data_IF_507325042672
#
_entry.id   IF_507325042672
#
_cell.length_a   1.000
_cell.length_b   1.000
_cell.length_c   1.000
_cell.angle_alpha   90.00
_cell.angle_beta   90.00
_cell.angle_gamma   90.00
#
_symmetry.space_group_name_H-M   'P 1'
#
loop_
_entity.id
_entity.type
_entity.pdbx_description
1 polymer ?
#
# COMPACT_ATOMS: atom_id res chain seq x y z
N UNK A 1 69.94 -45.56 18.25
CA UNK A 1 68.40 -45.02 18.04
C UNK A 1 68.56 -44.00 17.11
N UNK A 2 67.14 -43.75 16.40
CA UNK A 2 67.44 -42.36 15.47
C UNK A 2 65.94 -41.73 15.96
N UNK A 3 66.17 -40.71 16.48
CA UNK A 3 64.92 -39.95 16.96
C UNK A 3 64.19 -39.55 15.66
N UNK A 4 62.66 -40.14 15.45
CA UNK A 4 61.29 -39.29 14.24
C UNK A 4 60.94 -38.12 15.23
N UNK A 5 61.07 -37.32 14.96
CA UNK A 5 60.49 -35.75 15.23
C UNK A 5 59.28 -36.03 14.23
N UNK A 6 57.44 -36.45 14.61
CA UNK A 6 56.62 -35.74 14.14
C UNK A 6 56.26 -34.18 13.99
N UNK A 7 56.43 -33.54 12.82
CA UNK A 7 56.22 -32.47 12.78
C UNK A 7 54.58 -32.38 12.34
N UNK A 8 53.83 -31.64 13.51
CA UNK A 8 51.85 -31.87 13.36
C UNK A 8 51.94 -30.15 12.68
N UNK A 9 51.26 -30.53 11.40
CA UNK A 9 51.33 -29.04 10.70
C UNK A 9 50.18 -28.96 10.66
N UNK A 10 49.44 -28.22 11.45
CA UNK A 10 48.26 -27.55 11.74
C UNK A 10 47.54 -26.90 10.48
N UNK A 11 46.81 -27.33 9.96
CA UNK A 11 45.92 -26.28 8.50
C UNK A 11 45.02 -26.05 8.96
N UNK A 12 44.81 -24.78 9.81
CA UNK A 12 43.63 -23.08 9.67
C UNK A 12 43.10 -23.43 8.31
N UNK A 13 42.01 -24.24 8.56
CA UNK A 13 40.70 -23.51 7.75
C UNK A 13 39.99 -22.47 8.27
N UNK A 14 40.77 -21.23 7.63
CA UNK A 14 39.60 -20.39 7.56
C UNK A 14 38.10 -20.42 6.74
N UNK A 15 37.15 -20.47 7.85
CA UNK A 15 35.61 -20.45 6.92
C UNK A 15 35.04 -19.05 6.94
N UNK A 16 35.91 -18.78 5.93
CA UNK A 16 34.70 -17.27 5.33
C UNK A 16 33.36 -17.45 5.35
N UNK A 17 32.82 -16.77 6.27
CA UNK A 17 31.43 -16.87 6.45
C UNK A 17 31.10 -15.87 5.05
N UNK A 18 30.76 -15.72 4.54
CA UNK A 18 30.05 -14.64 3.15
C UNK A 18 28.81 -14.36 4.25
N UNK A 19 28.52 -13.14 4.81
CA UNK A 19 27.24 -12.92 5.59
C UNK A 19 26.56 -12.29 3.82
N UNK A 20 25.80 -13.36 3.51
CA UNK A 20 24.38 -12.80 2.91
C UNK A 20 24.32 -11.61 2.86
N UNK A 21 24.61 -10.55 2.22
CA UNK A 21 23.97 -8.97 2.11
C UNK A 21 22.31 -9.30 1.99
N UNK A 22 21.81 -9.00 3.23
CA UNK A 22 20.25 -8.93 3.19
C UNK A 22 19.91 -7.41 2.80
N UNK A 23 19.02 -7.32 1.94
CA UNK A 23 18.72 -6.23 1.31
C UNK A 23 17.16 -5.84 2.37
N UNK A 24 17.17 -4.34 2.92
CA UNK A 24 16.24 -3.95 3.69
C UNK A 24 15.15 -2.73 2.59
N UNK A 25 14.18 -3.31 2.60
CA UNK A 25 13.08 -2.28 2.30
C UNK A 25 12.76 -2.05 3.68
N UNK A 26 12.47 -0.38 3.39
CA UNK A 26 11.70 0.85 4.32
C UNK A 26 10.32 0.98 3.73
N UNK A 27 9.22 0.43 4.13
CA UNK A 27 7.37 0.68 3.34
C UNK A 27 7.05 1.33 4.78
N UNK A 28 6.61 2.99 4.44
CA UNK A 28 5.13 3.24 5.30
C UNK A 28 4.10 3.02 4.53
N UNK A 29 3.08 3.24 5.17
CA UNK A 29 1.29 3.25 4.76
C UNK A 29 0.57 3.75 5.50
N UNK A 30 -0.52 4.41 4.59
CA UNK A 30 -1.57 5.41 5.20
C UNK A 30 -2.83 4.18 4.58
N UNK A 31 -4.17 4.65 5.06
CA UNK A 31 -5.40 4.53 4.62
C UNK A 31 -6.14 5.27 5.05
N UNK A 32 -7.59 5.57 4.48
CA UNK A 32 -8.53 6.01 4.75
C UNK A 32 -8.69 7.21 5.87
N UNK A 33 -7.97 8.38 5.29
CA UNK A 33 -7.13 9.58 5.94
C UNK A 33 -8.03 10.58 5.62
N UNK A 34 -9.35 10.61 4.90
CA UNK A 34 -10.69 11.12 5.23
C UNK A 34 -10.51 12.80 5.29
N UNK A 35 -9.86 13.45 4.50
CA UNK A 35 -9.58 14.13 4.65
C UNK A 35 -9.16 15.15 5.69
N UNK A 36 -8.29 14.89 6.85
CA UNK A 36 -8.07 15.28 7.74
C UNK A 36 -7.11 15.38 8.35
N UNK A 37 -7.32 17.08 7.25
CA UNK A 37 -5.95 18.03 6.98
C UNK A 37 -5.38 18.30 8.30
N UNK A 38 -6.49 18.80 9.39
CA UNK A 38 -5.83 18.85 11.34
C UNK A 38 -6.04 18.05 11.75
N UNK A 39 -5.34 18.23 12.95
CA UNK A 39 -5.32 16.80 13.76
C UNK A 39 -6.58 17.27 14.70
N UNK A 40 -7.21 15.91 15.00
CA UNK A 40 -8.16 15.72 15.66
C UNK A 40 -8.18 16.80 16.97
N UNK A 41 -9.59 16.70 17.32
CA UNK A 41 -9.60 17.91 18.34
C UNK A 41 -9.16 17.15 19.57
N UNK A 42 -8.17 17.75 20.14
CA UNK A 42 -7.51 17.65 21.77
C UNK A 42 -8.30 17.26 22.46
N UNK A 43 -9.68 17.86 22.88
CA UNK A 43 -10.63 17.13 23.49
C UNK A 43 -11.49 16.44 23.55
N UNK A 44 -11.52 15.75 22.39
CA UNK A 44 -11.83 14.17 22.81
C UNK A 44 -11.65 13.31 23.64
N UNK A 45 -13.17 12.34 23.93
CA UNK A 45 -12.98 11.60 25.26
C UNK A 45 -11.95 10.51 24.84
N UNK A 46 -12.11 10.11 23.45
CA UNK A 46 -10.66 8.78 23.26
C UNK A 46 -9.57 9.76 23.05
N UNK A 47 -8.94 9.15 24.68
CA UNK A 47 -7.12 9.74 24.53
C UNK A 47 -6.38 8.88 23.62
N UNK A 48 -6.45 7.98 23.10
CA UNK A 48 -5.84 7.32 21.81
C UNK A 48 -5.45 8.44 21.01
N UNK A 49 -6.86 8.68 19.82
CA UNK A 49 -7.16 9.44 19.04
C UNK A 49 -6.71 10.87 19.37
N UNK A 50 -7.38 11.71 20.56
CA UNK A 50 -7.12 12.93 20.86
C UNK A 50 -5.92 13.73 20.39
N UNK A 51 -6.38 15.31 19.66
CA UNK A 51 -4.77 15.97 19.30
C UNK A 51 -4.08 15.08 18.32
N UNK A 52 -4.53 13.77 17.38
CA UNK A 52 -3.82 13.12 16.54
C UNK A 52 -4.04 13.42 14.69
N UNK A 53 -3.31 12.84 14.01
CA UNK A 53 -3.37 13.00 12.51
C UNK A 53 -2.85 13.97 12.45
N UNK A 54 -3.98 14.63 11.18
CA UNK A 54 -2.98 15.98 10.50
C UNK A 54 -2.03 15.71 9.06
N UNK A 55 -2.49 16.10 7.56
CA UNK A 55 -1.45 16.47 6.99
C UNK A 55 0.02 16.81 7.24
N UNK A 56 -0.23 17.93 7.56
CA UNK A 56 1.34 18.55 7.67
C UNK A 56 2.30 17.71 9.14
N UNK A 57 1.32 17.29 9.69
CA UNK A 57 2.54 16.03 10.52
C UNK A 57 2.67 15.32 10.21
N UNK A 58 1.89 14.32 9.03
CA UNK A 58 2.48 13.45 8.16
C UNK A 58 3.79 13.89 7.51
N UNK A 59 3.42 14.85 6.90
CA UNK A 59 4.90 15.41 5.96
C UNK A 59 6.07 15.58 6.60
N UNK A 60 5.49 16.17 7.53
CA UNK A 60 6.84 16.51 8.58
C UNK A 60 7.65 15.39 8.97
N UNK A 61 6.54 13.68 9.08
CA UNK A 61 7.02 12.77 9.76
C UNK A 61 7.97 11.85 8.36
N UNK A 62 7.01 11.93 7.41
CA UNK A 62 7.63 11.70 6.56
C UNK A 62 9.11 12.21 5.77
N UNK A 63 9.06 12.97 5.90
CA UNK A 63 10.76 14.31 5.69
C UNK A 63 11.85 13.58 6.71
N UNK A 64 11.50 13.69 8.03
CA UNK A 64 11.91 13.31 8.82
C UNK A 64 12.78 11.62 8.74
N UNK A 65 11.83 10.41 8.49
CA UNK A 65 12.12 9.77 7.79
C UNK A 65 12.72 9.10 6.62
N UNK A 66 12.44 10.11 5.26
CA UNK A 66 13.04 9.96 4.25
C UNK A 66 14.76 10.57 4.33
N UNK A 67 14.76 11.26 5.15
CA UNK A 67 16.38 11.81 5.94
C UNK A 67 17.01 11.22 6.56
N UNK A 68 16.89 10.15 6.63
CA UNK A 68 17.03 8.54 7.49
C UNK A 68 17.42 7.68 6.56
N UNK A 69 15.79 6.97 5.50
CA UNK A 69 16.18 6.17 4.47
C UNK A 69 15.92 7.11 3.59
N UNK A 70 16.57 7.20 2.25
CA UNK A 70 16.14 8.34 1.19
C UNK A 70 15.33 7.12 0.28
N UNK A 71 15.67 5.92 0.14
CA UNK A 71 14.69 4.53 -0.17
C UNK A 71 13.93 4.36 0.27
N UNK A 72 13.06 4.79 1.13
CA UNK A 72 11.72 4.56 1.91
C UNK A 72 10.87 4.91 0.74
N UNK A 73 9.93 3.73 0.76
CA UNK A 73 8.75 3.81 -0.01
C UNK A 73 7.40 4.43 0.86
N UNK A 74 6.53 5.33 0.21
CA UNK A 74 5.29 5.28 1.28
C UNK A 74 4.12 5.41 -0.01
N UNK A 75 2.93 4.51 0.24
CA UNK A 75 1.72 4.30 -0.02
C UNK A 75 0.72 4.34 0.73
N UNK A 76 -0.38 4.88 -0.16
CA UNK A 76 -1.55 5.00 0.74
C UNK A 76 -2.93 4.11 -0.18
N UNK A 77 -3.69 3.66 0.45
CA UNK A 77 -4.93 3.07 0.23
C UNK A 77 -6.00 3.13 0.30
N UNK A 78 -6.30 4.77 -0.22
CA UNK A 78 -7.36 5.23 -0.69
C UNK A 78 -8.46 5.23 0.43
N UNK A 79 -9.35 6.09 0.09
CA UNK A 79 -10.19 6.90 0.94
C UNK A 79 -9.68 7.98 1.64
N UNK A 80 -8.87 9.02 0.65
CA UNK A 80 -8.27 10.33 0.98
C UNK A 80 -9.13 11.20 1.18
N UNK A 81 -10.45 11.44 0.55
CA UNK A 81 -11.52 12.22 0.01
C UNK A 81 -11.96 11.87 1.50
N UNK A 82 -13.43 12.96 1.20
CA UNK A 82 -14.34 13.23 2.04
C UNK A 82 -14.34 13.30 3.85
N UNK A 83 -14.83 13.89 4.60
CA UNK A 83 -14.43 13.72 6.06
C UNK A 83 -14.52 15.80 6.38
N UNK A 84 -14.08 16.49 6.07
CA UNK A 84 -13.74 17.76 6.28
C UNK A 84 -14.29 18.94 5.47
N UNK A 85 -15.04 20.40 6.47
CA UNK A 85 -15.13 21.44 5.28
C UNK A 85 -13.95 21.39 3.71
N UNK A 86 -12.64 21.33 4.32
CA UNK A 86 -11.90 21.40 3.43
C UNK A 86 -12.71 20.69 2.15
N UNK A 87 -12.43 19.52 2.21
CA UNK A 87 -13.49 18.88 1.30
C UNK A 87 -14.14 19.11 0.78
N UNK A 88 -15.93 19.34 1.46
CA UNK A 88 -16.53 19.90 1.07
C UNK A 88 -16.68 21.06 0.13
N UNK A 89 -15.55 22.40 0.58
CA UNK A 89 -15.05 23.75 -0.51
C UNK A 89 -14.91 23.24 -1.40
N UNK A 90 -13.69 22.56 -1.97
CA UNK A 90 -12.65 22.65 -2.72
C UNK A 90 -12.53 21.12 -3.38
N UNK A 91 -13.38 20.26 -2.93
CA UNK A 91 -13.65 18.78 -3.68
C UNK A 91 -12.28 18.14 -4.14
N UNK A 92 -11.44 18.32 -3.08
CA UNK A 92 -10.45 17.42 -2.92
C UNK A 92 -9.39 18.08 -3.59
N UNK A 93 -9.09 19.64 -3.74
CA UNK A 93 -7.89 20.07 -3.86
C UNK A 93 -7.01 20.35 -3.31
N UNK A 94 -7.23 20.55 -1.53
CA UNK A 94 -6.30 20.52 -0.89
C UNK A 94 -5.31 19.12 -0.39
N UNK A 95 -6.35 18.64 -0.21
CA UNK A 95 -5.93 16.70 -0.41
C UNK A 95 -4.92 16.65 -1.48
N UNK A 96 -5.19 17.14 -2.76
CA UNK A 96 -4.36 16.20 -3.70
C UNK A 96 -2.81 17.69 -3.66
N UNK A 97 -2.95 18.59 -3.52
CA UNK A 97 -1.79 19.37 -3.08
C UNK A 97 -1.22 19.03 -1.79
N UNK A 98 -1.39 18.95 -0.33
CA UNK A 98 -0.97 18.28 0.53
C UNK A 98 -0.35 16.81 -0.06
N UNK A 99 -0.75 15.78 -0.63
CA UNK A 99 -0.29 14.39 -0.47
C UNK A 99 0.52 14.47 -1.78
N UNK A 100 1.10 15.54 -2.58
CA UNK A 100 1.93 15.94 -4.04
C UNK A 100 3.08 16.00 -2.74
N UNK A 101 3.11 16.53 -1.19
CA UNK A 101 4.31 16.91 -0.51
C UNK A 101 4.60 15.63 -0.37
N UNK A 102 4.16 14.54 0.05
CA UNK A 102 4.17 13.49 0.84
C UNK A 102 4.97 12.78 -0.21
N UNK A 103 5.07 12.69 -1.53
CA UNK A 103 6.28 11.93 -2.30
C UNK A 103 5.48 10.75 -2.01
N UNK A 104 4.56 10.11 -2.80
CA UNK A 104 4.01 8.87 -2.64
C UNK A 104 4.45 8.08 -3.57
N UNK A 105 4.46 6.94 -3.73
CA UNK A 105 5.06 5.59 -4.23
C UNK A 105 3.76 5.71 -5.44
N UNK A 106 2.80 5.03 -4.85
CA UNK A 106 1.67 5.06 -4.89
C UNK A 106 0.47 4.87 -4.41
N UNK A 107 -1.06 5.27 -4.74
CA UNK A 107 -2.29 5.15 -4.12
C UNK A 107 -3.25 4.58 -4.69
N UNK A 108 -4.10 3.81 -3.93
CA UNK A 108 -5.35 3.37 -4.98
C UNK A 108 -6.57 3.88 -4.59
N UNK A 109 -7.63 3.85 -4.85
CA UNK A 109 -9.02 4.06 -5.14
C UNK A 109 -9.91 3.43 -3.54
N UNK A 110 -10.38 4.38 -3.35
CA UNK A 110 -11.04 4.16 -2.26
C UNK A 110 -12.49 3.90 -2.85
N UNK A 111 -14.19 4.15 -2.01
CA UNK A 111 -15.55 4.39 -2.22
C UNK A 111 -15.34 5.95 -2.36
N UNK A 112 -14.93 6.77 -1.57
CA UNK A 112 -14.85 8.28 -1.55
C UNK A 112 -14.49 9.19 -2.49
N UNK A 113 -13.39 8.22 -3.23
CA UNK A 113 -13.05 9.01 -4.11
C UNK A 113 -14.05 9.19 -5.66
N UNK A 114 -15.25 8.86 -5.14
CA UNK A 114 -16.55 8.90 -6.37
C UNK A 114 -17.29 10.05 -5.56
N UNK A 115 -16.98 10.63 -4.42
CA UNK A 115 -18.28 11.16 -3.80
C UNK A 115 -18.44 12.58 -4.38
N UNK A 116 -17.80 12.96 -5.55
CA UNK A 116 -18.16 14.38 -6.19
C UNK A 116 -18.19 13.83 -7.87
N UNK A 117 -17.72 12.66 -8.08
CA UNK A 117 -18.59 11.72 -9.57
C UNK A 117 -16.70 11.80 -10.35
N UNK A 118 -17.15 11.12 -11.61
CA UNK A 118 -15.80 10.90 -12.12
C UNK A 118 -15.09 11.95 -12.95
N UNK A 119 -15.73 13.24 -13.30
CA UNK A 119 -15.24 14.33 -13.85
C UNK A 119 -14.09 14.95 -12.51
N UNK A 120 -14.87 15.01 -11.76
CA UNK A 120 -14.05 15.76 -9.96
C UNK A 120 -12.93 14.56 -9.93
N UNK A 121 -13.39 13.55 -10.08
CA UNK A 121 -12.13 12.03 -9.75
C UNK A 121 -10.76 12.65 -10.90
N UNK A 122 -11.47 13.26 -12.03
CA UNK A 122 -10.29 12.67 -12.76
C UNK A 122 -9.67 13.69 -13.09
N UNK A 123 -10.43 14.70 -12.49
CA UNK A 123 -9.71 16.26 -12.06
C UNK A 123 -8.65 16.51 -11.45
N UNK A 124 -9.15 15.92 -10.24
CA UNK A 124 -8.55 15.40 -9.07
C UNK A 124 -6.92 14.51 -9.30
N UNK A 125 -7.30 13.34 -10.42
CA UNK A 125 -6.59 12.50 -10.60
C UNK A 125 -4.84 13.10 -11.67
N UNK A 126 -6.01 14.53 -12.46
CA UNK A 126 -4.48 15.12 -13.08
C UNK A 126 -3.60 16.09 -12.55
N UNK A 127 -4.36 16.35 -11.02
CA UNK A 127 -3.24 16.94 -10.33
C UNK A 127 -2.27 16.49 -9.39
N UNK A 128 -2.57 15.13 -9.01
CA UNK A 128 -1.97 14.64 -8.40
C UNK A 128 -0.26 14.04 -9.27
N UNK A 129 0.59 13.96 -8.21
CA UNK A 129 2.45 13.74 -8.96
C UNK A 129 2.68 12.26 -8.80
N UNK A 130 1.36 11.40 -8.52
CA UNK A 130 2.07 9.98 -8.13
C UNK A 130 1.01 9.07 -9.14
N UNK A 131 1.62 8.07 -9.06
CA UNK A 131 0.26 7.07 -9.65
C UNK A 131 -0.81 6.55 -9.17
N UNK A 132 -1.98 6.44 -9.34
CA UNK A 132 -2.80 6.00 -8.98
C UNK A 132 -2.75 4.61 -9.76
N UNK A 133 -3.41 3.39 -8.74
CA UNK A 133 -3.21 1.90 -9.35
C UNK A 133 -4.69 1.38 -8.35
N UNK A 134 -5.56 1.08 -9.52
CA UNK A 134 -6.35 -0.35 -9.81
C UNK A 134 -6.66 -1.45 -10.71
N UNK A 135 -6.54 -2.13 -10.46
CA UNK A 135 -6.78 -3.12 -11.41
C UNK A 135 -8.05 -3.73 -11.51
N UNK A 136 -9.08 -4.00 -10.98
CA UNK A 136 -10.18 -4.16 -11.00
C UNK A 136 -11.32 -3.24 -11.23
N UNK A 137 -11.24 -1.98 -11.31
CA UNK A 137 -11.99 -1.28 -11.97
C UNK A 137 -11.75 -0.84 -13.80
N UNK A 138 -12.80 -0.60 -14.20
CA UNK A 138 -12.60 -0.58 -16.01
C UNK A 138 -13.44 0.60 -16.12
N UNK A 139 -12.21 1.92 -16.73
CA UNK A 139 -12.64 2.99 -16.57
C UNK A 139 -12.86 3.48 -17.95
N UNK A 140 -12.94 2.42 -19.37
CA UNK A 140 -12.82 2.90 -20.52
C UNK A 140 -13.78 3.41 -21.07
N UNK A 141 -14.19 4.69 -21.60
CA UNK A 141 -15.13 5.64 -22.24
C UNK A 141 -15.38 6.50 -20.98
N UNK A 142 -15.06 6.84 -19.56
CA UNK A 142 -14.72 7.50 -18.80
C UNK A 142 -14.35 8.87 -18.79
N UNK A 143 -14.37 9.85 -18.01
CA UNK A 143 -13.65 10.96 -17.52
C UNK A 143 -11.98 10.52 -16.90
N UNK A 144 -12.03 9.42 -16.72
CA UNK A 144 -10.78 9.15 -15.72
C UNK A 144 -9.91 7.88 -16.34
N UNK A 145 -10.40 7.77 -17.97
CA UNK A 145 -9.84 6.83 -18.43
C UNK A 145 -8.06 7.33 -18.97
N UNK A 146 -7.32 6.26 -18.78
CA UNK A 146 -6.27 6.57 -18.79
C UNK A 146 -4.83 7.05 -17.83
N UNK A 147 -6.09 7.61 -16.52
CA UNK A 147 -5.30 8.33 -15.79
C UNK A 147 -5.54 7.44 -14.64
N UNK A 148 -5.78 6.04 -14.31
CA UNK A 148 -5.70 4.90 -13.19
C UNK A 148 -4.53 3.89 -14.23
N UNK A 149 -3.97 2.90 -13.39
CA UNK A 149 -3.25 2.01 -13.69
C UNK A 149 -3.61 0.94 -13.33
N UNK A 150 -3.21 -0.23 -13.88
CA UNK A 150 -3.84 -1.54 -12.85
C UNK A 150 -2.61 -2.18 -12.14
N UNK A 151 -1.38 -2.02 -12.75
CA UNK A 151 -0.06 -1.93 -11.73
C UNK A 151 1.04 -1.36 -12.45
N UNK A 152 1.73 -1.40 -11.55
CA UNK A 152 3.13 -0.46 -11.84
C UNK A 152 4.58 -1.26 -11.10
N UNK A 153 6.07 -0.89 -11.70
CA UNK A 153 6.81 -1.63 -11.11
C UNK A 153 7.84 -0.11 -10.71
N UNK A 154 8.27 -0.75 -9.33
CA UNK A 154 8.81 0.15 -8.94
C UNK A 154 10.69 -0.26 -8.34
N UNK A 155 11.49 0.01 -8.53
CA UNK A 155 12.71 -0.64 -8.22
C UNK A 155 13.64 0.45 -7.03
N UNK A 156 13.99 -0.09 -6.15
CA UNK A 156 14.45 0.41 -4.75
C UNK A 156 15.44 -0.06 -3.82
N UNK A 157 16.58 0.04 -3.64
CA UNK A 157 18.34 -1.05 -3.32
C UNK A 157 18.08 -2.41 -4.43
N UNK A 158 18.00 -1.77 -5.57
CA UNK A 158 18.09 -3.01 -6.64
C UNK A 158 16.96 -4.17 -6.12
N UNK A 159 16.12 -3.84 -5.83
CA UNK A 159 14.60 -5.16 -5.73
C UNK A 159 13.52 -4.05 -6.40
N UNK A 160 13.04 -5.28 -7.29
CA UNK A 160 12.28 -5.41 -8.50
C UNK A 160 10.32 -5.48 -7.92
N UNK A 161 10.02 -4.27 -7.27
CA UNK A 161 8.51 -4.57 -6.45
C UNK A 161 7.26 -4.02 -7.76
N UNK A 162 6.16 -5.31 -7.76
CA UNK A 162 5.39 -5.14 -8.67
C UNK A 162 4.46 -3.98 -7.52
N UNK A 163 3.60 -3.32 -7.61
CA UNK A 163 2.16 -2.69 -6.90
C UNK A 163 1.65 -2.98 -7.97
N UNK A 164 0.24 -3.24 -6.88
CA UNK A 164 -0.87 -3.02 -8.11
C UNK A 164 -2.09 -2.86 -7.16
N UNK A 165 -3.57 -2.23 -7.16
CA UNK A 165 -4.01 -1.68 -6.41
C UNK A 165 -5.55 -2.68 -6.71
N UNK A 166 -6.83 -2.34 -5.72
CA UNK A 166 -7.57 -3.16 -5.35
C UNK A 166 -8.63 -2.38 -5.11
N UNK A 167 -10.26 -1.79 -5.51
CA UNK A 167 -11.43 -1.11 -4.63
C UNK A 167 -12.39 -2.42 -4.47
N UNK A 168 -13.05 -1.39 -3.59
CA UNK A 168 -14.44 -2.34 -2.89
C UNK A 168 -15.14 -2.45 -4.48
N UNK A 169 -16.48 -3.35 -3.96
CA UNK A 169 -17.21 -3.11 -5.21
C UNK A 169 -18.59 -1.72 -4.82
N UNK A 170 -18.87 -1.08 -5.84
CA UNK A 170 -19.35 0.30 -5.75
C UNK A 170 -21.19 0.26 -5.49
N UNK A 171 -21.61 -1.09 -5.79
CA UNK A 171 -22.89 -1.27 -5.16
C UNK A 171 -22.96 -1.30 -3.76
N UNK A 172 -23.90 -0.02 -3.18
CA UNK A 172 -24.05 -0.20 -1.96
C UNK A 172 -23.72 1.04 -1.47
N UNK A 173 -22.32 1.34 -1.95
CA UNK A 173 -21.13 2.08 -1.41
C UNK A 173 -21.29 3.88 -2.11
N UNK A 174 -21.75 3.50 -3.53
CA UNK A 174 -21.20 4.47 -4.22
C UNK A 174 -22.57 5.06 -4.63
N UNK A 175 -23.12 6.31 -4.97
CA UNK A 175 -24.41 6.49 -5.82
C UNK A 175 -24.23 6.12 -7.06
N UNK A 176 -24.74 5.30 -7.83
CA UNK A 176 -24.87 5.01 -8.99
C UNK A 176 -25.07 6.07 -9.55
N UNK A 177 -25.63 7.50 -9.83
CA UNK A 177 -24.96 8.47 -10.36
C UNK A 177 -23.07 8.99 -10.73
N UNK A 178 -22.94 8.66 -9.84
CA UNK A 178 -21.17 8.81 -9.43
C UNK A 178 -20.23 8.35 -10.36
N UNK A 179 -20.61 6.93 -10.52
CA UNK A 179 -19.93 5.81 -10.69
C UNK A 179 -20.20 5.53 -12.21
N UNK A 180 -21.41 6.06 -13.08
CA UNK A 180 -21.82 5.85 -14.53
C UNK A 180 -20.52 5.43 -15.26
N UNK A 181 -20.90 4.50 -16.05
CA UNK A 181 -19.76 3.74 -16.69
C UNK A 181 -18.48 2.90 -16.40
N UNK A 182 -18.47 2.79 -15.23
CA UNK A 182 -17.36 2.09 -14.89
C UNK A 182 -17.61 0.79 -15.00
N UNK A 183 -16.76 0.25 -15.30
CA UNK A 183 -16.86 -1.82 -14.95
C UNK A 183 -15.96 -1.80 -14.07
N UNK A 184 -16.73 -2.68 -13.05
CA UNK A 184 -16.11 -3.61 -11.97
C UNK A 184 -15.60 -5.12 -12.17
N UNK A 185 -14.63 -5.68 -11.83
CA UNK A 185 -14.05 -6.78 -11.95
C UNK A 185 -13.82 -7.74 -10.56
N UNK A 186 -14.02 -8.79 -10.30
CA UNK A 186 -14.13 -9.81 -9.63
C UNK A 186 -12.23 -9.56 -8.68
N UNK A 187 -12.46 -8.97 -7.41
CA UNK A 187 -11.24 -8.23 -7.09
C UNK A 187 -10.02 -9.77 -7.09
N UNK A 188 -10.64 -11.10 -6.40
CA UNK A 188 -9.89 -12.44 -5.97
C UNK A 188 -9.43 -12.57 -7.48
N UNK A 189 -10.01 -12.63 -8.54
CA UNK A 189 -9.66 -13.16 -9.97
C UNK A 189 -8.45 -12.31 -10.41
N UNK A 190 -8.97 -10.76 -10.69
CA UNK A 190 -8.32 -9.69 -10.76
C UNK A 190 -6.52 -9.99 -9.99
N UNK A 191 -6.50 -10.10 -8.64
CA UNK A 191 -5.49 -10.15 -8.21
C UNK A 191 -4.72 -11.46 -8.89
N UNK A 192 -5.32 -12.38 -8.73
CA UNK A 192 -4.64 -13.74 -9.17
C UNK A 192 -3.87 -13.66 -10.06
N UNK A 193 -4.72 -12.92 -11.72
CA UNK A 193 -4.02 -12.82 -12.87
C UNK A 193 -3.21 -11.92 -12.86
N UNK A 194 -3.42 -10.33 -12.52
CA UNK A 194 -2.51 -9.61 -11.66
C UNK A 194 -1.19 -9.92 -11.22
N UNK A 195 -1.33 -10.73 -10.08
CA UNK A 195 0.13 -11.09 -9.06
C UNK A 195 0.75 -12.04 -9.40
N UNK A 196 0.42 -13.07 -10.31
CA UNK A 196 0.88 -14.18 -11.34
C UNK A 196 1.54 -13.60 -12.24
N UNK A 197 1.00 -12.51 -13.23
CA UNK A 197 1.57 -11.93 -14.28
C UNK A 197 3.06 -10.75 -13.93
N UNK A 198 2.68 -9.82 -12.77
CA UNK A 198 4.02 -9.36 -11.71
C UNK A 198 4.93 -10.33 -11.52
N UNK A 199 4.95 -11.46 -11.10
CA UNK A 199 5.83 -12.66 -10.38
C UNK A 199 6.62 -13.09 -11.75
N UNK A 200 5.64 -13.68 -12.37
CA UNK A 200 6.02 -14.54 -13.89
C UNK A 200 6.83 -14.21 -14.56
N UNK A 201 5.70 -13.09 -15.51
CA UNK A 201 6.30 -12.48 -16.80
C UNK A 201 7.08 -10.99 -16.63
N UNK A 202 6.77 -10.48 -15.22
CA UNK A 202 7.48 -8.95 -15.00
C UNK A 202 8.74 -9.52 -14.40
N UNK A 203 8.71 -10.82 -13.45
CA UNK A 203 10.25 -11.07 -12.73
C UNK A 203 10.56 -10.15 -11.41
N UNK A 204 8.72 -9.57 -10.45
CA UNK A 204 9.06 -8.96 -9.33
C UNK A 204 9.89 -9.64 -8.53
N UNK A 205 9.97 -9.17 -7.94
CA UNK A 205 11.19 -9.87 -6.49
C UNK A 205 9.91 -9.58 -5.37
N UNK A 206 9.34 -8.41 -4.97
CA UNK A 206 7.99 -8.78 -3.84
C UNK A 206 6.80 -8.25 -4.86
N UNK A 207 5.75 -8.54 -4.57
CA UNK A 207 4.57 -8.31 -5.38
C UNK A 207 3.83 -7.63 -4.11
N UNK A 208 3.21 -6.24 -3.96
CA UNK A 208 2.79 -5.44 -2.68
C UNK A 208 0.91 -5.26 -4.01
N UNK A 209 0.23 -5.66 -3.34
CA UNK A 209 -1.54 -4.97 -3.72
C UNK A 209 -1.72 -4.12 -2.31
N UNK A 210 -1.77 -2.64 -2.82
CA UNK A 210 -3.01 -1.47 -1.97
C UNK A 210 -3.79 -2.04 -2.57
N UNK A 211 -4.76 -2.09 -1.20
CA UNK A 211 -6.19 -2.79 -0.99
C UNK A 211 -7.16 -1.52 -0.61
N UNK A 212 -8.15 -1.56 -0.70
CA UNK A 212 -9.19 -0.69 -0.34
C UNK A 212 -10.69 -2.12 -0.22
N UNK A 213 -10.23 -3.06 0.15
CA UNK A 213 -11.63 -3.70 -0.11
C UNK A 213 -11.69 -4.40 1.34
N UNK A 214 -11.77 -3.71 2.45
CA UNK A 214 -11.59 -4.22 3.98
C UNK A 214 -11.03 -5.16 4.11
N UNK A 215 -10.70 -5.26 5.72
CA UNK A 215 -10.43 -6.60 6.56
C UNK A 215 -11.38 -7.26 7.04
N UNK A 216 -11.37 -8.61 7.01
CA UNK A 216 -12.87 -9.49 7.66
C UNK A 216 -13.95 -8.31 7.68
N UNK A 217 -14.09 -8.09 6.62
CA UNK A 217 -16.03 -7.58 6.97
C UNK A 217 -16.58 -8.55 5.95
N UNK A 218 -16.23 -9.80 5.49
CA UNK A 218 -17.13 -10.28 4.39
C UNK A 218 -17.49 -9.76 2.91
N UNK A 219 -17.88 -11.19 1.88
CA UNK A 219 -17.69 -10.51 0.40
C UNK A 219 -16.47 -10.51 0.02
N UNK A 220 -16.20 -9.93 -0.78
CA UNK A 220 -14.92 -9.85 -1.57
C UNK A 220 -14.08 -9.23 -0.40
N UNK A 221 -13.56 -8.89 0.37
CA UNK A 221 -12.35 -8.79 1.09
C UNK A 221 -11.12 -8.98 1.09
N UNK A 222 -10.31 -8.37 2.03
CA UNK A 222 -9.18 -8.94 1.73
C UNK A 222 -9.06 -10.45 2.21
N UNK A 223 -9.39 -11.03 2.82
CA UNK A 223 -9.08 -11.99 3.30
C UNK A 223 -9.73 -13.12 2.71
N UNK A 224 -10.83 -12.78 1.44
CA UNK A 224 -11.45 -14.02 0.38
C UNK A 224 -10.46 -13.87 -0.68
N UNK A 225 -10.23 -12.27 -1.17
CA UNK A 225 -9.31 -11.89 -2.23
C UNK A 225 -7.92 -13.10 -2.01
N UNK A 226 -7.25 -12.75 -0.94
CA UNK A 226 -5.92 -13.67 -0.41
C UNK A 226 -6.05 -15.10 -0.49
N UNK A 227 -7.30 -15.67 0.14
CA UNK A 227 -7.43 -17.08 -0.01
C UNK A 227 -7.70 -17.78 -1.19
N UNK A 228 -8.62 -16.71 -2.04
CA UNK A 228 -8.18 -16.93 -4.12
C UNK A 228 -7.28 -16.26 -4.83
N UNK A 229 -5.98 -16.29 -4.35
CA UNK A 229 -5.00 -15.62 -5.43
C UNK A 229 -3.66 -16.09 -4.84
N UNK A 230 -2.61 -15.87 -5.60
CA UNK A 230 -1.26 -16.13 -5.39
C UNK A 230 -0.55 -15.47 -5.51
N UNK A 231 0.90 -15.32 -5.12
CA UNK A 231 2.27 -14.38 -5.57
C UNK A 231 1.77 -13.14 -5.01
N UNK A 232 1.15 -12.84 -4.12
CA UNK A 232 1.47 -11.86 -3.50
C UNK A 232 1.84 -11.93 -2.11
N UNK A 233 3.01 -11.10 -1.94
CA UNK A 233 3.79 -11.34 -0.44
C UNK A 233 3.59 -9.93 0.40
N UNK A 234 2.73 -9.20 0.04
CA UNK A 234 2.18 -8.46 0.86
C UNK A 234 0.51 -7.15 0.32
N UNK A 235 -0.10 -7.13 1.40
CA UNK A 235 -1.31 -6.33 1.19
C UNK A 235 -1.62 -4.92 2.54
N UNK A 236 -1.17 -4.19 1.54
CA UNK A 236 -1.74 -2.94 2.20
C UNK A 236 -3.22 -2.52 2.18
N UNK A 237 -4.00 -2.19 3.65
CA UNK A 237 -5.52 -2.40 3.17
C UNK A 237 -5.87 -1.08 3.76
N UNK A 238 -7.33 -1.25 3.29
CA UNK A 238 -8.11 0.07 3.71
C UNK A 238 -9.67 -0.09 4.11
N UNK A 239 -10.33 0.92 3.95
CA UNK A 239 -12.20 0.74 4.08
C UNK A 239 -12.65 0.21 5.09
N UNK A 240 -12.23 -0.76 5.37
CA UNK A 240 -12.70 -1.55 6.97
C UNK A 240 -12.51 -0.71 8.30
N UNK A 241 -11.48 0.31 8.02
CA UNK A 241 -10.75 1.28 9.44
C UNK A 241 -10.09 0.58 10.67
N UNK A 242 -10.03 -0.54 9.96
CA UNK A 242 -9.34 -1.77 11.32
C UNK A 242 -7.93 -1.29 11.06
N UNK A 243 -7.60 -1.06 12.98
CA UNK A 243 -6.21 -0.79 13.33
C UNK A 243 -5.47 -2.11 13.64
N UNK A 244 -4.80 -2.49 12.89
CA UNK A 244 -4.17 -3.68 12.95
C UNK A 244 -2.36 -3.11 13.84
N UNK A 245 -2.06 -3.73 15.20
CA UNK A 245 -1.57 -3.57 16.14
C UNK A 245 -0.02 -4.39 15.76
N UNK A 246 0.25 -4.68 14.81
CA UNK A 246 0.84 -5.77 13.97
C UNK A 246 0.79 -6.73 12.67
N UNK A 247 1.61 -6.75 11.79
CA UNK A 247 0.92 -7.56 10.90
C UNK A 247 0.59 -8.60 10.86
N UNK A 248 -0.61 -9.01 10.48
CA UNK A 248 -1.52 -10.24 10.15
C UNK A 248 -0.95 -11.06 9.18
N UNK A 249 -1.29 -12.23 9.40
CA UNK A 249 -1.20 -13.09 8.04
C UNK A 249 -2.95 -14.00 7.35
N UNK A 250 -2.58 -14.57 6.20
CA UNK A 250 -3.94 -15.04 5.58
C UNK A 250 -2.68 -15.71 4.63
N UNK A 251 -3.64 -17.11 4.64
CA UNK A 251 -2.94 -18.27 3.70
C UNK A 251 -3.82 -17.92 2.44
N UNK A 252 -3.15 -17.75 1.45
CA UNK A 252 -3.43 -17.69 -0.47
C UNK A 252 -3.73 -19.20 -0.76
N UNK A 253 -4.15 -19.48 -1.48
CA UNK A 253 -4.65 -20.56 -2.73
C UNK A 253 -3.24 -21.80 -2.68
N UNK A 254 -2.22 -21.52 -2.53
CA UNK A 254 -1.17 -22.17 -2.30
C UNK A 254 -0.74 -22.46 -0.53
N UNK A 255 -1.37 -21.99 -0.24
CA UNK A 255 -1.20 -22.14 1.70
C UNK A 255 0.21 -21.22 2.13
N UNK A 256 0.37 -20.33 1.50
CA UNK A 256 1.80 -19.77 1.88
C UNK A 256 1.32 -18.24 2.67
N UNK A 257 1.97 -18.04 3.68
CA UNK A 257 1.47 -16.85 4.16
C UNK A 257 1.52 -15.15 3.21
N UNK A 258 0.46 -14.86 3.46
CA UNK A 258 0.01 -13.17 2.73
C UNK A 258 0.34 -12.32 4.11
N UNK A 259 1.06 -11.20 3.95
CA UNK A 259 1.00 -10.26 4.92
C UNK A 259 0.15 -8.94 5.08
N UNK A 260 -0.38 -8.40 5.75
CA UNK A 260 -1.40 -7.60 5.77
C UNK A 260 -1.40 -6.72 6.87
N UNK A 261 -1.33 -5.50 6.24
CA UNK A 261 -1.52 -4.03 7.74
C UNK A 261 -2.34 -3.21 6.72
N UNK A 262 -3.41 -2.71 8.13
CA UNK A 262 -4.54 -1.69 8.05
C UNK A 262 -4.39 -0.74 9.07
N UNK A 263 -4.17 0.50 9.31
CA UNK A 263 -4.01 1.63 10.06
C UNK A 263 -5.50 2.15 10.55
N UNK A 264 -6.26 1.78 10.77
CA UNK A 264 -7.43 2.46 11.31
C UNK A 264 -7.88 3.37 10.12
N UNK A 265 -7.98 4.63 10.52
CA UNK A 265 -8.42 5.89 9.77
C UNK A 265 -7.91 7.42 9.98
N UNK A 266 -8.26 8.45 9.55
CA UNK A 266 -8.27 9.78 9.73
C UNK A 266 -6.46 10.10 9.54
N UNK A 267 -5.03 8.94 9.18
CA UNK A 267 -3.56 8.89 9.08
C UNK A 267 -2.97 9.61 10.52
N UNK A 268 -3.96 8.57 11.77
CA UNK A 268 -3.52 9.17 13.25
C UNK A 268 -2.53 7.67 12.59
N UNK A 269 -2.61 7.04 12.82
CA UNK A 269 -1.57 5.96 12.22
C UNK A 269 -0.84 5.63 11.23
N UNK A 270 -0.05 5.25 11.37
CA UNK A 270 0.74 5.15 9.93
C UNK A 270 1.68 3.58 10.03
N UNK A 271 1.39 2.74 9.14
CA UNK A 271 2.22 1.67 9.59
C UNK A 271 3.41 1.77 9.23
N UNK A 272 4.35 0.66 9.56
CA UNK A 272 5.69 0.68 9.74
C UNK A 272 6.40 -0.57 9.28
N UNK A 273 6.73 -0.71 7.88
CA UNK A 273 7.07 -2.37 7.63
C UNK A 273 8.47 -1.97 6.95
N UNK A 274 9.30 -3.15 7.42
CA UNK A 274 10.72 -3.62 7.38
C UNK A 274 10.64 -5.29 6.65
N UNK A 275 10.63 -5.24 5.42
CA UNK A 275 10.76 -5.93 4.51
C UNK A 275 12.65 -6.73 3.95
N UNK A 276 12.97 -7.74 4.69
CA UNK A 276 13.92 -8.24 4.43
C UNK A 276 14.16 -9.20 3.41
N UNK A 277 14.77 -8.79 2.09
CA UNK A 277 14.87 -9.44 1.37
C UNK A 277 16.56 -10.27 1.08
N UNK A 278 16.51 -11.96 1.02
CA UNK A 278 17.05 -12.48 0.80
C UNK A 278 18.00 -12.66 -0.43
N UNK A 279 19.08 -12.12 -0.61
CA UNK A 279 19.87 -12.49 -1.72
C UNK A 279 19.42 -13.82 -2.59
N UNK A 280 18.57 -13.79 -3.54
CA UNK A 280 19.36 -15.52 -4.42
C UNK A 280 20.22 -15.69 -5.03
#
# INVERSE_FOLDING_TARGET
MKKITFCCVLFFLSVVTFAQKTKELHILHTNDTHSCIFPLNPNLNDTVVAGRGGFLRRIAMLNEERAKDPDLLYFDSGDFSQGSPYYTLFQGDVEALLMNEMHIDAATIGNHEFDYGLENMARIFRMVNFPIVCANYDFTGTPVEGLVKPWIIIKRKGVKIGVFGLAPKMDGLVDKNKCVGVGYLNPAKVALETATYLKTKKKCDLVICISHLGWRIGGDDDNYMIAHSCNIDLVLGGHSHTYLTKLEREKNADGIDVFVDQNGKHGIFVGDIRVQMKKK
#
